data_IF_387887355891
#
_entry.id   IF_387887355891
#
_cell.length_a   1.000
_cell.length_b   1.000
_cell.length_c   1.000
_cell.angle_alpha   90.00
_cell.angle_beta   90.00
_cell.angle_gamma   90.00
#
_symmetry.space_group_name_H-M   'P 1'
#
loop_
_entity.id
_entity.type
_entity.pdbx_description
1 polymer ?
#
# COMPACT_ATOMS: atom_id res chain seq x y z
N UNK A 1 9.75 -21.00 29.53
CA UNK A 1 8.52 -19.90 29.19
C UNK A 1 7.19 -20.21 29.31
N UNK A 2 6.49 -19.79 29.94
CA UNK A 2 5.04 -19.55 30.75
C UNK A 2 4.05 -19.49 29.23
N UNK A 3 3.55 -20.70 28.88
CA UNK A 3 2.21 -20.43 27.88
C UNK A 3 1.11 -19.59 28.12
N UNK A 4 1.17 -18.62 27.15
CA UNK A 4 0.10 -17.50 27.24
C UNK A 4 -1.65 -18.12 27.64
N UNK A 5 -1.96 -17.49 28.50
CA UNK A 5 -3.17 -17.70 29.10
C UNK A 5 -4.63 -17.60 28.09
N UNK A 6 -5.33 -18.36 28.30
CA UNK A 6 -6.70 -18.54 27.10
C UNK A 6 -7.00 -17.52 26.96
N UNK A 7 -7.51 -16.59 27.72
CA UNK A 7 -7.75 -15.34 27.43
C UNK A 7 -6.62 -14.17 26.71
N UNK A 8 -5.54 -13.99 26.78
CA UNK A 8 -4.61 -13.26 26.34
C UNK A 8 -4.68 -13.79 24.52
N UNK A 9 -4.36 -15.31 24.54
CA UNK A 9 -4.61 -16.02 23.44
C UNK A 9 -5.84 -15.15 22.43
N UNK A 10 -7.16 -15.26 23.00
CA UNK A 10 -8.43 -14.98 22.81
C UNK A 10 -8.77 -13.33 22.10
N UNK A 11 -7.82 -12.63 23.18
CA UNK A 11 -7.17 -11.09 22.86
C UNK A 11 -6.33 -10.72 21.75
N UNK A 12 -5.66 -11.31 21.57
CA UNK A 12 -4.47 -10.94 20.88
C UNK A 12 -5.10 -11.61 19.07
N UNK A 13 -6.12 -12.79 19.16
CA UNK A 13 -6.96 -12.89 17.74
C UNK A 13 -8.02 -12.02 17.84
N UNK A 14 -8.46 -11.57 18.45
CA UNK A 14 -9.83 -10.42 18.57
C UNK A 14 -8.66 -9.14 17.79
N UNK A 15 -7.58 -8.83 18.16
CA UNK A 15 -6.79 -7.68 17.82
C UNK A 15 -6.36 -7.58 16.39
N UNK A 16 -5.83 -8.76 15.93
CA UNK A 16 -5.23 -9.64 14.57
C UNK A 16 -6.55 -9.03 13.79
N UNK A 17 -7.96 -9.78 14.30
CA UNK A 17 -9.01 -9.34 13.33
C UNK A 17 -9.25 -8.29 13.23
N UNK A 18 -9.50 -7.11 13.97
CA UNK A 18 -9.54 -5.53 14.32
C UNK A 18 -9.03 -5.27 12.91
N UNK A 19 -6.95 -5.28 13.27
CA UNK A 19 -5.99 -4.64 12.51
C UNK A 19 -6.32 -5.17 10.73
N UNK A 20 -7.13 -6.45 10.86
CA UNK A 20 -7.16 -6.80 9.15
C UNK A 20 -8.36 -6.10 8.54
N UNK A 21 -9.42 -6.16 9.21
CA UNK A 21 -10.53 -5.42 9.43
C UNK A 21 -10.23 -3.98 8.75
N UNK A 22 -9.15 -3.45 8.92
CA UNK A 22 -9.12 -1.97 8.96
C UNK A 22 -8.02 -2.05 8.38
N UNK A 23 -7.24 -2.87 7.29
CA UNK A 23 -6.26 -2.90 6.31
C UNK A 23 -7.14 -3.11 5.01
N UNK A 24 -8.41 -3.80 5.18
CA UNK A 24 -9.12 -4.07 3.74
C UNK A 24 -10.01 -2.77 3.71
N UNK A 25 -10.46 -2.28 4.99
CA UNK A 25 -11.07 -1.24 4.92
C UNK A 25 -10.06 -0.09 3.87
N UNK A 26 -9.14 0.58 4.45
CA UNK A 26 -8.69 1.60 3.96
C UNK A 26 -7.97 1.05 2.61
N UNK A 27 -7.15 0.20 2.43
CA UNK A 27 -7.08 -0.13 0.92
C UNK A 27 -7.80 0.44 -0.16
N UNK A 28 -9.24 -0.31 0.61
CA UNK A 28 -10.66 -0.08 -0.62
C UNK A 28 -10.82 1.02 -0.54
N UNK A 29 -10.89 1.76 0.50
CA UNK A 29 -10.87 3.74 0.48
C UNK A 29 -9.86 4.12 -0.90
N UNK A 30 -8.62 3.45 -0.51
CA UNK A 30 -7.80 3.87 -1.00
C UNK A 30 -8.04 3.87 -2.77
N UNK A 31 -8.55 2.50 -3.04
CA UNK A 31 -8.38 2.45 -4.16
C UNK A 31 -9.58 3.26 -4.95
N UNK A 32 -11.07 3.44 -4.02
CA UNK A 32 -12.10 4.15 -4.14
C UNK A 32 -11.79 5.68 -4.44
N UNK A 33 -10.71 6.00 -3.77
CA UNK A 33 -10.47 7.83 -3.75
C UNK A 33 -9.69 8.04 -4.96
N UNK A 34 -8.76 7.17 -5.29
CA UNK A 34 -7.99 6.46 -7.15
C UNK A 34 -8.59 6.54 -8.25
N UNK A 35 -10.08 5.69 -7.66
CA UNK A 35 -11.00 5.68 -9.01
C UNK A 35 -11.63 7.07 -9.38
N UNK A 36 -11.51 7.14 -8.03
CA UNK A 36 -12.61 9.07 -7.88
C UNK A 36 -12.09 9.88 -8.35
N UNK A 37 -10.93 10.09 -8.29
CA UNK A 37 -9.46 11.32 -8.56
C UNK A 37 -9.10 11.01 -10.12
N UNK A 38 -9.14 10.11 -10.64
CA UNK A 38 -8.65 9.51 -12.28
C UNK A 38 -10.17 9.90 -13.01
N UNK A 39 -11.28 10.21 -12.42
CA UNK A 39 -12.64 10.49 -12.98
C UNK A 39 -12.33 11.63 -13.23
N UNK A 40 -12.19 12.71 -12.06
CA UNK A 40 -11.97 13.71 -12.17
C UNK A 40 -11.20 14.63 -12.61
N UNK A 41 -10.07 14.04 -12.57
CA UNK A 41 -8.86 14.64 -13.47
C UNK A 41 -8.88 14.69 -15.25
N UNK A 42 -9.20 13.19 -15.60
CA UNK A 42 -8.85 12.86 -17.06
C UNK A 42 -10.25 12.84 -17.42
N UNK A 43 -11.64 12.81 -16.76
CA UNK A 43 -12.72 12.66 -17.42
C UNK A 43 -13.04 11.16 -18.33
N UNK A 44 -12.78 10.46 -17.74
CA UNK A 44 -12.98 9.30 -18.53
C UNK A 44 -14.04 8.35 -17.15
N UNK A 45 -14.38 7.40 -18.01
CA UNK A 45 -15.55 6.63 -17.76
C UNK A 45 -15.88 5.20 -18.00
N UNK A 46 -16.24 4.36 -17.52
CA UNK A 46 -16.31 2.85 -17.84
C UNK A 46 -15.19 2.40 -17.74
N UNK A 47 -15.01 1.54 -19.31
CA UNK A 47 -13.83 0.98 -19.32
C UNK A 47 -12.58 1.52 -18.88
N UNK A 48 -12.14 2.74 -19.31
CA UNK A 48 -11.17 3.47 -19.39
C UNK A 48 -10.44 2.99 -17.70
N UNK A 49 -11.75 3.73 -16.66
CA UNK A 49 -11.53 3.60 -15.53
C UNK A 49 -11.44 2.58 -14.58
N UNK A 50 -11.77 0.86 -15.63
CA UNK A 50 -11.66 -0.57 -15.22
C UNK A 50 -10.12 -0.56 -15.56
N UNK A 51 -9.65 -0.14 -16.62
CA UNK A 51 -8.53 -0.24 -17.19
C UNK A 51 -7.43 0.06 -15.75
N UNK A 52 -7.90 1.32 -15.63
CA UNK A 52 -7.17 2.01 -14.46
C UNK A 52 -7.07 0.96 -13.20
N UNK A 53 -8.13 0.82 -12.57
CA UNK A 53 -8.34 -0.11 -11.50
C UNK A 53 -7.16 -1.05 -11.65
N UNK A 54 -7.75 -1.71 -12.87
CA UNK A 54 -7.08 -3.34 -12.98
C UNK A 54 -5.07 -2.65 -12.64
N UNK A 55 -5.10 -1.73 -13.73
CA UNK A 55 -3.54 -1.33 -13.41
C UNK A 55 -2.94 -0.69 -11.80
N UNK A 56 -3.96 0.01 -11.22
CA UNK A 56 -3.60 0.25 -9.75
C UNK A 56 -3.88 -1.18 -8.93
N UNK A 57 -4.65 -2.15 -8.99
CA UNK A 57 -4.53 -3.60 -8.45
C UNK A 57 -3.14 -4.47 -8.77
N UNK A 58 -2.95 -4.47 -10.01
CA UNK A 58 -1.39 -4.76 -10.35
C UNK A 58 -0.33 -4.44 -9.53
N UNK A 59 -0.40 -2.94 -9.64
CA UNK A 59 0.89 -1.98 -9.13
C UNK A 59 1.08 -2.30 -7.40
N UNK A 60 -0.32 -2.02 -6.82
CA UNK A 60 -0.50 -2.82 -5.39
C UNK A 60 0.35 -3.62 -5.07
N UNK A 61 -0.48 -4.67 -5.94
CA UNK A 61 0.35 -6.13 -6.10
C UNK A 61 2.10 -6.53 -5.72
N UNK A 62 1.96 -5.58 -6.79
CA UNK A 62 3.79 -5.55 -6.86
C UNK A 62 4.44 -5.18 -5.60
N UNK A 63 3.99 -3.81 -5.38
CA UNK A 63 4.32 -3.40 -4.22
C UNK A 63 4.84 -3.51 -2.74
N UNK A 64 3.57 -5.10 -2.88
CA UNK A 64 3.26 -5.65 -1.61
C UNK A 64 4.74 -6.84 -1.99
N UNK A 65 4.51 -7.32 -2.95
CA UNK A 65 5.52 -8.48 -3.39
C UNK A 65 6.75 -8.16 -2.89
N UNK A 66 7.37 -7.04 -3.64
CA UNK A 66 8.33 -6.11 -3.49
C UNK A 66 9.07 -5.95 -1.60
N UNK A 67 7.97 -5.79 -0.80
CA UNK A 67 7.92 -5.33 0.60
C UNK A 67 7.98 -7.03 1.22
N UNK A 68 7.49 -7.70 0.51
CA UNK A 68 7.69 -9.01 0.92
C UNK A 68 9.36 -9.42 0.89
N UNK A 69 9.92 -9.14 -0.28
CA UNK A 69 11.17 -9.25 -0.60
C UNK A 69 12.04 -8.88 0.07
N UNK A 70 12.00 -7.48 0.28
CA UNK A 70 12.76 -6.84 1.60
C UNK A 70 13.03 -7.13 3.13
N UNK A 71 11.56 -7.89 3.43
CA UNK A 71 10.91 -8.10 4.92
C UNK A 71 12.42 -10.08 4.54
N UNK A 72 12.06 -10.54 3.62
CA UNK A 72 12.87 -11.72 3.72
C UNK A 72 14.83 -11.44 3.70
N UNK A 73 14.82 -10.65 2.71
CA UNK A 73 16.38 -10.39 2.58
C UNK A 73 16.97 -9.27 3.88
N UNK A 74 16.03 -9.14 5.08
CA UNK A 74 16.39 -8.19 6.17
C UNK A 74 16.49 -6.66 5.53
N UNK A 75 16.29 -5.79 4.43
CA UNK A 75 16.90 -4.94 3.71
C UNK A 75 16.15 -3.54 4.10
N UNK A 76 15.46 -3.59 5.13
CA UNK A 76 14.79 -2.20 5.46
C UNK A 76 14.00 -1.74 4.90
N UNK A 77 13.39 -2.04 3.64
CA UNK A 77 12.25 -1.46 2.47
C UNK A 77 13.07 -0.99 1.16
N UNK A 78 14.84 -1.26 1.43
CA UNK A 78 15.29 -0.48 0.45
C UNK A 78 15.24 -0.60 -0.92
N UNK A 79 15.52 -2.16 -1.25
CA UNK A 79 15.15 -2.46 -2.80
C UNK A 79 13.38 -1.85 -3.46
N UNK A 80 12.60 -1.54 -2.19
CA UNK A 80 11.05 -1.08 -2.38
C UNK A 80 10.76 0.08 -2.44
N UNK A 81 11.34 1.12 -1.96
CA UNK A 81 12.08 2.03 -2.08
C UNK A 81 12.89 2.72 -3.30
N UNK A 82 13.61 2.45 -3.60
CA UNK A 82 14.54 2.57 -4.65
C UNK A 82 13.52 2.45 -5.88
N UNK A 83 13.45 0.93 -6.42
CA UNK A 83 12.09 0.55 -6.70
C UNK A 83 10.84 2.00 -7.42
N UNK A 84 10.60 2.00 -6.57
CA UNK A 84 9.67 3.08 -6.36
C UNK A 84 9.49 4.14 -6.69
N UNK A 85 10.63 4.74 -5.96
CA UNK A 85 11.53 6.06 -6.25
C UNK A 85 12.29 6.58 -7.90
N UNK A 86 12.68 5.68 -7.90
CA UNK A 86 13.58 5.36 -9.56
C UNK A 86 11.77 5.56 -10.59
N UNK A 87 11.15 4.40 -10.33
CA UNK A 87 9.51 5.26 -11.42
C UNK A 87 9.11 6.09 -11.10
N UNK A 88 8.40 6.49 -9.53
CA UNK A 88 7.80 8.03 -10.05
C UNK A 88 8.75 9.05 -9.78
N UNK A 89 9.75 8.98 -10.11
CA UNK A 89 10.67 10.43 -10.58
C UNK A 89 11.28 10.65 -11.95
N UNK A 90 10.79 9.17 -12.59
CA UNK A 90 10.90 9.56 -14.47
C UNK A 90 9.50 9.87 -14.53
N UNK A 91 8.65 9.47 -13.93
CA UNK A 91 6.81 9.74 -14.54
C UNK A 91 6.53 11.18 -13.61
N UNK A 92 7.23 11.77 -12.71
CA UNK A 92 6.56 13.10 -12.27
C UNK A 92 7.64 14.26 -12.51
N UNK A 93 9.18 13.75 -12.87
CA UNK A 93 10.26 15.03 -13.09
C UNK A 93 10.17 15.99 -11.99
N UNK A 94 10.13 17.22 -12.14
CA UNK A 94 10.39 18.28 -10.97
C UNK A 94 9.00 17.99 -9.89
N UNK A 95 7.97 17.41 -10.11
CA UNK A 95 7.02 17.28 -9.05
C UNK A 95 7.42 16.09 -8.36
N UNK A 96 8.04 15.25 -8.65
CA UNK A 96 8.51 14.08 -7.72
C UNK A 96 8.87 14.25 -6.14
N UNK A 97 8.18 13.56 -5.05
CA UNK A 97 8.57 14.19 -3.47
C UNK A 97 9.22 12.81 -3.16
N UNK A 98 10.16 13.10 -2.44
CA UNK A 98 11.13 11.93 -1.90
C UNK A 98 10.11 11.10 -0.96
N UNK A 99 11.23 10.16 -0.70
CA UNK A 99 10.54 8.75 0.02
C UNK A 99 10.66 9.69 1.66
N UNK A 100 11.16 10.21 2.19
CA UNK A 100 10.97 11.11 3.22
C UNK A 100 9.74 12.01 3.33
N UNK A 101 9.75 12.67 1.91
CA UNK A 101 8.39 13.49 2.19
C UNK A 101 6.71 12.77 2.22
N UNK A 102 7.07 11.64 1.50
CA UNK A 102 5.96 11.32 1.15
C UNK A 102 5.44 10.00 2.38
N UNK A 103 6.51 9.89 3.19
CA UNK A 103 6.54 8.78 4.42
C UNK A 103 6.89 9.38 5.79
N UNK A 104 7.23 10.25 5.76
CA UNK A 104 8.05 10.87 6.63
C UNK A 104 6.77 11.20 7.80
N UNK A 105 6.17 11.21 8.10
CA UNK A 105 4.90 11.60 8.65
C UNK A 105 4.22 10.06 9.48
N UNK A 106 5.06 8.96 8.95
CA UNK A 106 4.37 7.64 9.15
C UNK A 106 5.73 7.25 10.07
N UNK A 107 5.60 6.63 11.50
CA UNK A 107 6.10 6.31 12.04
C UNK A 107 5.78 5.13 12.61
#
# INVERSE_FOLDING_TARGET
>A
MAKPSAFAIKMQAKQAAEINYHRKFTTQWCEDAAILAANEVFQRRGDKLVEFRDAYRRWADDIASMTIEDAKGDRSLEYTKDRLDARLREILGDAFESWDDRYGGIK
#
